data_IF_348018444539
#
_entry.id   IF_348018444539
#
_cell.length_a   1.000
_cell.length_b   1.000
_cell.length_c   1.000
_cell.angle_alpha   90.00
_cell.angle_beta   90.00
_cell.angle_gamma   90.00
#
_symmetry.space_group_name_H-M   'P 1'
#
loop_
_entity.id
_entity.type
_entity.pdbx_description
1 polymer ?
#
# COMPACT_ATOMS: atom_id res chain seq x y z
N UNK A 1 10.42 -0.57 -8.99
CA UNK A 1 10.14 -0.97 -7.59
C UNK A 1 9.98 -0.33 -6.47
N UNK A 2 9.03 0.50 -5.43
CA UNK A 2 9.05 1.52 -4.48
C UNK A 2 9.51 0.88 -3.37
N UNK A 3 10.03 0.82 -2.43
CA UNK A 3 9.88 0.43 -0.95
C UNK A 3 8.90 1.82 -0.22
N UNK A 4 8.08 1.32 0.66
CA UNK A 4 7.51 2.03 1.51
C UNK A 4 7.82 1.56 2.56
N UNK A 5 8.54 2.33 3.62
CA UNK A 5 8.73 1.98 5.23
C UNK A 5 7.90 2.69 5.76
N UNK A 6 7.12 1.46 6.40
CA UNK A 6 6.29 1.78 7.74
C UNK A 6 6.43 0.77 9.12
N UNK A 7 5.94 1.27 10.17
CA UNK A 7 5.94 0.95 11.52
C UNK A 7 5.06 -0.44 11.49
N UNK A 8 5.92 -1.71 12.03
CA UNK A 8 4.65 -3.22 11.93
C UNK A 8 2.81 -2.83 12.18
N UNK A 9 2.87 -1.88 13.40
CA UNK A 9 1.73 -1.78 14.04
C UNK A 9 1.10 -0.12 13.42
N UNK A 10 0.74 -0.61 11.75
CA UNK A 10 0.27 0.15 11.12
C UNK A 10 -0.68 -0.31 9.99
N UNK A 11 -1.82 0.42 9.22
CA UNK A 11 -2.93 0.44 8.00
C UNK A 11 -2.88 1.58 7.11
N UNK A 12 -2.27 1.20 5.94
CA UNK A 12 -2.40 1.92 4.72
C UNK A 12 -4.15 1.91 4.16
N UNK A 13 -4.45 3.09 3.73
CA UNK A 13 -5.00 3.79 3.13
C UNK A 13 -4.89 4.05 1.92
N UNK A 14 -5.24 3.78 0.63
CA UNK A 14 -5.17 4.21 -0.81
C UNK A 14 -6.62 4.74 -0.46
N UNK A 15 -6.61 6.58 -0.56
CA UNK A 15 -7.74 7.45 -1.25
C UNK A 15 -7.71 7.64 -2.04
N UNK A 16 -7.03 7.73 -3.35
CA UNK A 16 -6.94 8.18 -4.34
C UNK A 16 -5.94 6.86 -5.07
N UNK A 17 -5.42 7.96 -6.46
CA UNK A 17 -4.67 6.99 -7.27
C UNK A 17 -3.52 7.75 -6.69
N UNK A 18 -3.08 8.78 -6.30
CA UNK A 18 -2.03 9.22 -5.89
C UNK A 18 -1.79 9.64 -4.10
N UNK A 19 -2.72 9.36 -3.81
CA UNK A 19 -3.24 9.68 -2.43
C UNK A 19 -3.39 8.45 -1.26
N UNK A 20 -2.68 8.48 -0.18
CA UNK A 20 -2.59 7.51 0.71
C UNK A 20 -2.08 8.43 1.85
N UNK A 21 -2.72 7.34 2.69
CA UNK A 21 -2.39 7.55 4.04
C UNK A 21 -2.30 6.40 4.85
N UNK A 22 -0.98 6.88 5.67
CA UNK A 22 -0.86 5.98 6.57
C UNK A 22 -1.17 6.31 8.07
N UNK A 23 -2.13 4.84 8.79
CA UNK A 23 -2.48 5.04 10.24
C UNK A 23 -0.95 4.27 10.96
N UNK A 24 -0.94 4.70 12.54
CA UNK A 24 0.35 3.71 12.91
C UNK A 24 0.40 4.56 14.23
N UNK A 25 0.87 3.46 15.01
CA UNK A 25 1.19 3.52 16.58
C UNK A 25 -0.04 3.06 17.65
N UNK A 26 -0.86 3.47 18.39
CA UNK A 26 -1.18 2.47 19.50
C UNK A 26 -0.77 1.16 19.69
N UNK A 27 -1.81 0.58 20.60
CA UNK A 27 -1.10 -1.38 20.90
C UNK A 27 -2.68 -2.22 19.93
N UNK A 28 -2.04 -3.34 19.67
CA UNK A 28 -2.87 -4.09 18.59
C UNK A 28 -4.37 -3.97 19.04
N UNK A 29 -4.91 -3.82 20.27
CA UNK A 29 -6.15 -3.63 20.84
C UNK A 29 -7.27 -2.31 20.78
N UNK A 30 -5.85 -1.23 20.13
CA UNK A 30 -6.46 0.17 20.28
C UNK A 30 -5.96 1.08 19.09
N UNK A 31 -6.91 1.76 18.98
CA UNK A 31 -7.11 2.73 17.28
C UNK A 31 -5.50 3.47 17.07
N UNK A 32 -5.26 2.88 16.13
CA UNK A 32 -3.70 3.74 15.42
C UNK A 32 -3.60 5.03 15.69
N UNK A 33 -2.66 5.38 16.77
CA UNK A 33 -2.91 7.11 17.61
C UNK A 33 -2.35 7.94 16.38
N UNK A 34 -1.67 7.38 15.40
CA UNK A 34 -1.41 8.55 14.40
C UNK A 34 -1.43 8.46 12.89
N UNK A 35 -1.51 9.53 12.35
CA UNK A 35 -2.21 9.18 11.16
C UNK A 35 -1.29 10.28 10.06
N UNK A 36 -0.59 10.27 9.00
CA UNK A 36 0.02 10.41 7.81
C UNK A 36 -0.34 10.55 6.45
N UNK A 37 -0.49 11.53 5.60
CA UNK A 37 -0.30 11.21 4.12
C UNK A 37 0.97 11.30 3.66
N UNK A 38 1.39 9.88 3.16
CA UNK A 38 2.47 9.50 1.87
C UNK A 38 2.97 10.78 1.15
N UNK A 39 2.85 11.63 1.13
CA UNK A 39 3.34 12.88 0.17
C UNK A 39 4.82 12.04 -0.59
N UNK A 40 5.81 11.59 -0.26
CA UNK A 40 6.96 11.21 -0.72
C UNK A 40 6.30 10.03 -1.61
N UNK A 41 5.15 9.61 -1.96
CA UNK A 41 4.85 8.26 -2.77
C UNK A 41 4.63 9.01 -4.04
N UNK A 42 4.08 10.15 -3.89
CA UNK A 42 3.43 10.94 -5.12
C UNK A 42 4.12 10.76 -6.23
N UNK A 43 5.41 11.35 -6.45
CA UNK A 43 6.47 10.85 -7.80
C UNK A 43 6.12 9.19 -8.22
N UNK A 44 6.31 8.30 -7.54
CA UNK A 44 6.67 6.94 -8.31
C UNK A 44 4.69 7.00 -8.47
N UNK A 45 3.70 7.54 -7.68
CA UNK A 45 2.61 7.08 -8.03
C UNK A 45 1.79 7.53 -9.33
N UNK A 46 2.29 8.72 -9.67
CA UNK A 46 2.01 9.94 -10.55
C UNK A 46 3.22 9.53 -12.03
N UNK A 47 4.02 8.79 -11.91
CA UNK A 47 5.26 8.30 -12.61
C UNK A 47 4.31 7.09 -13.66
N UNK A 48 4.50 7.77 -15.24
CA UNK A 48 3.44 6.34 -16.10
C UNK A 48 4.40 5.69 -16.65
N UNK A 49 4.58 4.48 -16.30
CA UNK A 49 5.04 3.42 -16.46
C UNK A 49 5.00 3.10 -18.04
N UNK A 50 6.09 2.83 -18.82
CA UNK A 50 6.16 1.89 -20.42
C UNK A 50 4.91 1.03 -20.28
N UNK A 51 4.71 0.67 -21.73
CA UNK A 51 3.35 -0.30 -21.48
C UNK A 51 4.00 -1.97 -21.29
N UNK A 52 5.24 -2.08 -20.82
CA UNK A 52 5.65 -3.30 -20.70
C UNK A 52 6.50 -3.59 -19.05
N UNK A 53 6.26 -2.79 -18.28
CA UNK A 53 6.49 -2.17 -17.00
C UNK A 53 5.35 -2.14 -16.17
N UNK A 54 5.74 -2.48 -14.69
CA UNK A 54 4.82 -2.70 -13.40
C UNK A 54 5.38 -1.91 -12.60
N UNK A 55 4.22 -0.95 -12.09
CA UNK A 55 4.71 -0.45 -11.08
C UNK A 55 4.66 -1.28 -9.47
N UNK A 56 5.52 -1.51 -8.53
CA UNK A 56 4.94 -2.09 -7.77
C UNK A 56 5.73 -1.38 -6.09
N UNK A 57 4.59 -1.11 -5.32
CA UNK A 57 5.00 -0.82 -3.85
C UNK A 57 5.09 -2.20 -2.89
N UNK A 58 6.40 -2.20 -2.24
CA UNK A 58 7.18 -2.79 -1.49
C UNK A 58 6.90 -2.23 0.03
N UNK A 59 5.39 -2.79 0.50
CA UNK A 59 5.98 -2.19 2.02
C UNK A 59 6.78 -3.18 2.80
N UNK A 60 7.59 -2.32 4.18
CA UNK A 60 8.69 -2.62 4.24
C UNK A 60 8.46 -2.16 6.44
N UNK A 61 8.55 -2.78 6.95
CA UNK A 61 8.51 -4.34 7.21
C UNK A 61 7.52 -5.38 6.93
N UNK A 62 6.30 -4.61 7.25
CA UNK A 62 4.86 -5.21 7.02
C UNK A 62 3.88 -4.30 7.86
N UNK A 63 2.67 -4.60 7.56
CA UNK A 63 1.35 -3.52 7.56
C UNK A 63 0.13 -4.63 8.40
N UNK A 64 -0.77 -4.08 8.98
CA UNK A 64 -1.70 -4.97 9.29
C UNK A 64 -2.85 -5.23 8.47
N UNK A 65 -3.21 -4.22 7.51
CA UNK A 65 -3.83 -4.01 6.55
C UNK A 65 -3.32 -2.97 5.91
N UNK A 66 -4.20 -3.20 4.02
CA UNK A 66 -3.55 -2.15 3.49
C UNK A 66 -5.42 -2.58 2.78
N UNK A 67 -6.45 -1.28 2.81
CA UNK A 67 -6.89 -1.09 2.33
C UNK A 67 -7.91 0.42 1.13
N UNK A 68 -8.48 0.34 0.24
CA UNK A 68 -8.88 1.42 -0.62
C UNK A 68 -10.13 1.79 -1.17
N UNK A 69 -10.53 3.16 -0.96
CA UNK A 69 -11.77 3.70 -0.93
C UNK A 69 -12.11 3.13 -2.46
N UNK A 70 -13.61 2.57 -2.66
CA UNK A 70 -14.26 1.91 -4.25
C UNK A 70 -14.49 3.88 -4.49
N UNK A 71 -15.58 4.20 -3.44
CA UNK A 71 -16.27 5.13 -3.65
C UNK A 71 -16.29 5.95 -2.57
N UNK A 72 -16.97 7.40 -1.94
CA UNK A 72 -17.03 7.78 -0.68
C UNK A 72 -17.65 7.42 0.34
N UNK A 73 -18.14 6.23 0.40
CA UNK A 73 -19.15 5.25 1.13
C UNK A 73 -18.29 3.74 1.37
N UNK A 74 -17.70 3.05 0.29
CA UNK A 74 -17.32 2.16 0.57
C UNK A 74 -15.82 1.71 0.35
N UNK A 75 -15.02 0.96 1.45
CA UNK A 75 -14.16 0.18 0.93
C UNK A 75 -13.43 -1.15 1.17
N UNK A 76 -12.62 -1.52 0.32
CA UNK A 76 -12.48 -3.02 0.28
C UNK A 76 -10.78 -2.99 0.83
N UNK A 77 -10.78 -4.21 1.61
CA UNK A 77 -9.11 -4.55 1.44
C UNK A 77 -8.13 -5.17 0.13
N UNK A 78 -7.48 -4.34 0.17
CA UNK A 78 -6.68 -4.54 -0.95
C UNK A 78 -5.47 -6.06 -0.69
N UNK A 79 -6.13 -7.35 -1.37
CA UNK A 79 -5.69 -8.37 -1.32
C UNK A 79 -4.13 -8.68 -2.08
N UNK A 80 -3.56 -9.84 -2.00
CA UNK A 80 -1.88 -9.80 -2.90
C UNK A 80 -2.44 -10.17 -4.76
N UNK A 81 -1.63 -9.75 -4.93
CA UNK A 81 -1.18 -9.61 -6.19
C UNK A 81 -2.49 -8.44 -7.29
N UNK A 82 -3.23 -7.87 -6.46
CA UNK A 82 -4.58 -6.91 -6.64
C UNK A 82 -3.90 -5.63 -7.43
N UNK A 83 -4.56 -5.08 -8.85
CA UNK A 83 -4.34 -3.89 -9.25
C UNK A 83 -4.90 -3.19 -8.72
N UNK A 84 -4.06 -2.38 -8.26
CA UNK A 84 -4.86 -1.00 -7.78
C UNK A 84 -4.55 0.42 -8.34
N UNK A 85 -4.85 0.50 -9.43
CA UNK A 85 -5.24 1.42 -10.48
C UNK A 85 -4.19 1.00 -11.85
N UNK A 86 -2.55 1.56 -11.54
CA UNK A 86 -1.92 0.86 -12.49
C UNK A 86 -0.50 0.40 -11.84
N UNK A 87 -1.14 0.26 -10.68
CA UNK A 87 0.54 0.04 -9.56
C UNK A 87 -0.14 -1.49 -8.60
N UNK A 88 0.81 -2.47 -8.47
CA UNK A 88 0.50 -3.35 -7.42
C UNK A 88 0.98 -2.99 -6.01
N UNK A 89 0.66 -3.21 -4.95
CA UNK A 89 0.81 -3.39 -3.61
C UNK A 89 1.13 -4.62 -3.20
N UNK A 90 2.03 -4.69 -2.19
CA UNK A 90 2.40 -5.87 -1.78
C UNK A 90 3.17 -5.82 -0.48
N UNK A 91 3.00 -6.73 0.59
CA UNK A 91 3.50 -6.60 1.68
C UNK A 91 4.83 -7.67 1.45
N UNK A 92 5.96 -6.80 2.54
CA UNK A 92 7.13 -8.10 2.53
C UNK A 92 6.84 -9.54 2.79
N UNK A 93 6.00 -10.00 3.97
CA UNK A 93 5.88 -11.24 3.85
C UNK A 93 4.84 -11.85 2.81
N UNK A 94 4.28 -11.44 2.01
CA UNK A 94 3.84 -11.90 0.62
C UNK A 94 4.50 -11.86 -0.12
N UNK A 95 5.43 -10.76 -0.55
CA UNK A 95 6.37 -10.96 -1.29
C UNK A 95 7.68 -12.18 -1.10
N UNK A 96 8.04 -12.27 -0.13
CA UNK A 96 8.96 -13.74 0.45
C UNK A 96 8.16 -14.67 0.09
N UNK A 97 7.00 -15.16 0.14
CA UNK A 97 6.22 -16.07 -0.20
C UNK A 97 5.52 -16.33 -1.42
N UNK A 98 5.60 -14.99 -2.32
CA UNK A 98 4.87 -15.04 -3.64
C UNK A 98 5.81 -14.25 -4.63
N UNK A 99 7.06 -14.37 -4.64
CA UNK A 99 7.67 -13.58 -5.17
C UNK A 99 7.92 -14.08 -6.96
N UNK A 100 7.78 -15.37 -7.30
CA UNK A 100 7.71 -16.13 -8.30
C UNK A 100 5.92 -15.48 -9.40
N UNK A 101 5.36 -15.35 -8.55
CA UNK A 101 3.96 -14.96 -8.71
C UNK A 101 3.65 -13.51 -9.80
N UNK A 102 4.74 -13.25 -9.77
CA UNK A 102 4.84 -11.29 -9.85
C UNK A 102 5.59 -11.00 -11.29
N UNK A 103 5.80 -12.41 -12.14
CA UNK A 103 5.98 -12.59 -13.22
C UNK A 103 5.16 -12.01 -14.60
#
# INVERSE_FOLDING_TARGET
>A
IKVLYVPRNSAITVNSRDTWCLRYGGTNKYHYSRQCYLKSMIPFLQHKALSNERKVVLVYPDTNKIQRYLNESEIAIVNYGELVYDYKIITFSNFEKHFEDLH
#
